data_IF_688226586147
#
_entry.id   IF_688226586147
#
_cell.length_a   1.000
_cell.length_b   1.000
_cell.length_c   1.000
_cell.angle_alpha   90.00
_cell.angle_beta   90.00
_cell.angle_gamma   90.00
#
_symmetry.space_group_name_H-M   'P 1'
#
loop_
_entity.id
_entity.type
_entity.pdbx_description
1 polymer ?
#
# COMPACT_ATOMS: atom_id res chain seq x y z
N UNK A 1 23.91 9.77 8.43
CA UNK A 1 22.86 8.98 7.34
C UNK A 1 23.52 8.04 6.60
N UNK A 2 22.84 6.50 6.70
CA UNK A 2 22.79 5.74 5.34
C UNK A 2 22.27 6.12 4.10
N UNK A 3 23.83 6.16 3.34
CA UNK A 3 23.50 6.62 1.51
C UNK A 3 22.26 5.73 0.91
N UNK A 4 21.30 6.16 0.97
CA UNK A 4 20.60 5.75 0.03
C UNK A 4 21.21 4.59 -1.24
N UNK A 5 20.61 3.62 -1.41
CA UNK A 5 21.22 2.26 -1.73
C UNK A 5 20.38 2.66 -3.73
N UNK A 6 19.91 3.60 -3.83
CA UNK A 6 18.85 4.00 -4.88
C UNK A 6 19.48 4.03 -5.93
N UNK A 7 19.83 3.49 -7.11
CA UNK A 7 20.09 4.14 -8.76
C UNK A 7 20.05 5.91 -8.49
N UNK A 8 20.80 6.47 -8.86
CA UNK A 8 20.51 8.43 -9.27
C UNK A 8 19.48 8.65 -10.36
N UNK A 9 19.20 7.72 -11.34
CA UNK A 9 17.96 7.89 -12.28
C UNK A 9 16.71 7.38 -11.28
N UNK A 10 16.50 7.17 -10.03
CA UNK A 10 15.51 6.99 -9.20
C UNK A 10 15.49 8.21 -8.30
N UNK A 11 14.69 9.06 -7.52
CA UNK A 11 13.95 9.88 -6.69
C UNK A 11 12.88 9.55 -5.97
N UNK A 12 12.83 9.23 -4.42
CA UNK A 12 11.97 9.67 -3.83
C UNK A 12 11.74 10.98 -3.44
N UNK A 13 10.09 10.62 -3.41
CA UNK A 13 9.19 11.84 -3.52
C UNK A 13 8.36 12.22 -2.75
N UNK A 14 7.68 13.05 -2.29
CA UNK A 14 6.22 13.32 -1.09
C UNK A 14 5.09 12.90 -2.26
N UNK A 15 4.53 12.11 -2.15
CA UNK A 15 3.06 11.85 -3.29
C UNK A 15 1.73 12.67 -2.73
N UNK A 16 1.48 14.23 -3.78
CA UNK A 16 0.63 14.84 -3.43
C UNK A 16 0.08 14.95 -4.55
N UNK A 17 -1.86 15.46 -4.70
CA UNK A 17 -2.43 15.82 -5.45
C UNK A 17 -3.20 14.90 -6.11
N UNK A 18 -3.80 15.16 -7.09
CA UNK A 18 -5.04 14.41 -7.61
C UNK A 18 -3.91 13.19 -8.53
N UNK A 19 -3.54 13.88 -9.12
CA UNK A 19 -2.73 13.00 -10.16
C UNK A 19 -2.21 11.98 -9.30
N UNK A 20 -1.08 12.06 -8.78
CA UNK A 20 -0.41 10.78 -7.62
C UNK A 20 -1.54 10.22 -6.76
N UNK A 21 -2.68 10.61 -6.40
CA UNK A 21 -3.90 9.49 -5.84
C UNK A 21 -3.67 8.53 -6.98
N UNK A 22 -4.48 8.95 -8.00
CA UNK A 22 -4.60 8.38 -9.27
C UNK A 22 -3.88 7.26 -9.73
N UNK A 23 -2.60 7.69 -9.70
CA UNK A 23 -1.47 6.55 -10.11
C UNK A 23 -1.15 5.88 -9.45
N UNK A 24 -1.14 6.00 -7.61
CA UNK A 24 -0.70 4.95 -6.95
C UNK A 24 -2.16 4.21 -6.63
N UNK A 25 -3.19 4.48 -6.98
CA UNK A 25 -4.52 3.85 -7.26
C UNK A 25 -4.54 2.61 -8.01
N UNK A 26 -4.00 3.27 -9.43
CA UNK A 26 -3.40 2.21 -10.69
C UNK A 26 -2.51 1.18 -10.22
N UNK A 27 -1.70 1.71 -10.06
CA UNK A 27 -0.49 0.74 -9.29
C UNK A 27 -1.41 -0.20 -8.35
N UNK A 28 -1.70 -0.27 -7.17
CA UNK A 28 -1.94 -0.42 -6.21
C UNK A 28 -3.31 -1.79 -6.38
N UNK A 29 -4.26 -1.25 -7.07
CA UNK A 29 -5.13 -2.10 -7.90
C UNK A 29 -4.31 -3.03 -9.03
N UNK A 30 -3.78 -2.63 -10.08
CA UNK A 30 -3.36 -3.54 -10.61
C UNK A 30 -2.25 -4.57 -10.62
N UNK A 31 -0.97 -4.55 -9.26
CA UNK A 31 -0.62 -5.23 -8.56
C UNK A 31 -1.27 -6.21 -7.20
N UNK A 32 -2.31 -5.53 -6.96
CA UNK A 32 -2.89 -6.57 -6.47
C UNK A 32 -3.87 -7.96 -6.56
N UNK A 33 -4.26 -7.12 -8.21
CA UNK A 33 -5.57 -7.76 -9.11
C UNK A 33 -4.55 -9.42 -9.77
N UNK A 34 -3.03 -8.70 -9.93
CA UNK A 34 -2.39 -9.37 -10.47
C UNK A 34 -1.02 -10.49 -10.12
N UNK A 35 -0.95 -9.58 -8.79
CA UNK A 35 0.45 -10.19 -8.34
C UNK A 35 0.65 -10.45 -6.39
N UNK A 36 -0.61 -10.52 -6.14
CA UNK A 36 -1.10 -10.14 -4.92
C UNK A 36 -1.42 -11.57 -4.37
N UNK A 37 -0.11 -12.43 -3.47
CA UNK A 37 -1.24 -13.29 -2.58
C UNK A 37 -2.17 -13.98 -2.39
N UNK A 38 -3.07 -12.69 -2.17
CA UNK A 38 -4.80 -13.07 -1.50
C UNK A 38 -4.91 -12.00 -2.42
N UNK A 39 -4.97 -11.02 -3.25
CA UNK A 39 -6.13 -10.95 -3.99
C UNK A 39 -5.73 -11.16 -5.32
N UNK A 40 -4.86 -12.21 -5.98
CA UNK A 40 -4.62 -12.81 -7.26
C UNK A 40 -5.44 -14.18 -7.12
N UNK A 41 -5.52 -14.74 -6.20
CA UNK A 41 -6.03 -16.12 -6.18
C UNK A 41 -7.31 -16.15 -6.06
N UNK A 42 -7.94 -14.90 -5.18
CA UNK A 42 -9.33 -14.23 -5.28
C UNK A 42 -10.19 -14.11 -6.47
N UNK A 43 -9.61 -13.86 -7.37
CA UNK A 43 -9.88 -13.38 -8.54
C UNK A 43 -9.95 -14.44 -9.90
N UNK A 44 -10.80 -14.05 -10.31
CA UNK A 44 -11.05 -15.32 -11.91
C UNK A 44 -10.28 -14.69 -13.12
N UNK A 45 -9.54 -15.46 -13.79
CA UNK A 45 -8.23 -14.74 -14.73
C UNK A 45 -9.19 -14.10 -15.74
N UNK A 46 -10.45 -14.37 -16.40
CA UNK A 46 -11.19 -13.77 -17.20
C UNK A 46 -12.26 -12.59 -16.65
N UNK A 47 -12.07 -12.29 -15.38
CA UNK A 47 -12.81 -10.92 -14.54
C UNK A 47 -11.59 -10.15 -14.22
N UNK A 48 -10.06 -10.41 -14.04
CA UNK A 48 -9.16 -9.48 -13.56
C UNK A 48 -9.22 -8.17 -13.70
N UNK A 49 -9.14 -7.99 -15.63
CA UNK A 49 -9.45 -6.46 -15.89
C UNK A 49 -10.36 -5.59 -15.60
N UNK A 50 -11.88 -6.26 -15.32
CA UNK A 50 -12.65 -5.61 -14.75
C UNK A 50 -12.45 -5.61 -13.48
N UNK A 51 -12.34 -6.17 -12.83
CA UNK A 51 -11.97 -5.94 -11.21
C UNK A 51 -11.25 -5.16 -11.32
N UNK A 52 -10.07 -4.85 -11.49
CA UNK A 52 -9.14 -3.85 -11.69
C UNK A 52 -9.47 -2.72 -11.90
N UNK A 53 -10.77 -2.20 -12.59
CA UNK A 53 -11.57 -1.16 -12.89
C UNK A 53 -12.27 -0.78 -11.52
N UNK A 54 -12.84 -1.65 -11.18
CA UNK A 54 -13.99 -1.77 -10.00
C UNK A 54 -13.10 -1.21 -8.31
N UNK A 55 -12.18 -2.02 -8.74
CA UNK A 55 -11.65 -1.73 -7.36
C UNK A 55 -10.57 -0.25 -7.17
N UNK A 56 -10.16 0.19 -8.62
CA UNK A 56 -9.87 1.27 -8.95
C UNK A 56 -10.76 2.30 -8.18
N UNK A 57 -12.18 2.15 -8.34
CA UNK A 57 -13.15 3.00 -8.34
C UNK A 57 -13.68 3.04 -6.76
N UNK A 58 -13.24 2.14 -6.28
CA UNK A 58 -13.72 1.42 -4.55
C UNK A 58 -12.61 2.04 -4.36
N UNK A 59 -11.64 1.75 -4.41
CA UNK A 59 -10.14 2.47 -3.61
C UNK A 59 -9.88 3.84 -3.89
N UNK A 60 -10.35 4.37 -4.66
CA UNK A 60 -10.04 6.26 -4.89
C UNK A 60 -9.84 6.89 -3.82
N UNK A 61 -10.79 6.47 -2.98
CA UNK A 61 -11.09 7.71 -1.79
C UNK A 61 -9.77 7.19 -0.91
N UNK A 62 -9.91 6.40 -0.60
CA UNK A 62 -8.46 5.44 0.33
C UNK A 62 -7.49 6.02 0.43
N UNK A 63 -6.99 5.88 -1.33
CA UNK A 63 -5.69 6.45 -2.06
C UNK A 63 -5.63 7.96 -1.68
N UNK A 64 -6.22 8.68 -2.14
CA UNK A 64 -7.01 10.21 -1.81
C UNK A 64 -6.57 10.58 -0.91
N UNK A 65 -7.10 9.88 0.39
CA UNK A 65 -6.87 10.03 1.66
C UNK A 65 -5.62 10.27 2.10
N UNK A 66 -4.32 9.06 2.03
CA UNK A 66 -3.26 8.55 2.05
C UNK A 66 -2.32 9.26 1.51
N UNK A 67 -2.58 10.05 0.28
CA UNK A 67 -2.00 10.83 -0.46
C UNK A 67 -1.68 12.23 0.04
N UNK A 68 -3.39 12.84 0.48
CA UNK A 68 -3.72 14.29 0.81
C UNK A 68 -3.42 14.72 1.97
N UNK A 69 -2.54 13.27 3.05
CA UNK A 69 -2.49 13.27 4.25
C UNK A 69 -0.75 13.93 4.38
N UNK A 70 0.04 14.40 2.63
CA UNK A 70 1.30 14.20 2.97
C UNK A 70 2.59 13.42 3.67
N UNK A 71 2.03 12.51 3.97
CA UNK A 71 3.04 11.34 4.67
C UNK A 71 3.34 10.13 3.60
N UNK A 72 2.61 10.18 2.27
CA UNK A 72 2.72 8.72 1.19
C UNK A 72 4.02 9.05 0.43
N UNK A 73 4.50 8.37 0.05
CA UNK A 73 6.03 8.42 -0.19
C UNK A 73 5.97 7.76 -2.06
N UNK A 74 6.63 8.07 -3.10
CA UNK A 74 6.89 7.37 -4.52
C UNK A 74 8.05 7.48 -4.60
N UNK A 75 8.30 6.48 -5.81
CA UNK A 75 9.55 6.33 -5.97
C UNK A 75 9.68 6.48 -7.56
N UNK A 76 10.03 7.66 -8.22
CA UNK A 76 10.20 8.19 -9.53
C UNK A 76 10.76 7.89 -10.25
N UNK A 77 10.96 7.40 -11.87
CA UNK A 77 11.74 7.51 -12.73
C UNK A 77 12.20 8.80 -13.03
N UNK A 78 13.62 9.50 -13.01
CA UNK A 78 13.75 10.65 -13.43
C UNK A 78 13.99 10.69 -15.10
N UNK A 79 14.56 9.20 -15.51
CA UNK A 79 14.61 9.30 -17.33
C UNK A 79 13.60 8.65 -17.59
N UNK A 80 12.18 8.21 -17.17
CA UNK A 80 11.09 7.89 -17.73
C UNK A 80 10.79 8.32 -19.13
N UNK A 81 10.48 7.12 -19.83
CA UNK A 81 10.01 7.66 -21.60
C UNK A 81 8.64 7.14 -21.63
N UNK A 82 7.94 8.42 -21.91
CA UNK A 82 6.85 8.25 -22.02
C UNK A 82 6.31 8.00 -23.31
N UNK A 83 5.05 6.55 -23.34
CA UNK A 83 4.40 5.76 -24.28
C UNK A 83 3.67 7.09 -25.37
N UNK A 84 2.88 8.31 -24.84
CA UNK A 84 2.02 8.79 -25.07
C UNK A 84 2.51 10.45 -25.59
N UNK A 85 2.65 11.05 -26.70
CA UNK A 85 2.94 12.67 -26.71
C UNK A 85 2.44 13.29 -25.75
N UNK A 86 1.18 13.34 -24.70
CA UNK A 86 0.02 14.61 -23.71
C UNK A 86 0.93 14.26 -22.45
N UNK A 87 1.45 12.40 -22.23
CA UNK A 87 1.93 12.25 -21.08
C UNK A 87 3.49 12.75 -20.98
N UNK A 88 3.80 13.49 -22.04
CA UNK A 88 5.53 14.63 -22.21
C UNK A 88 4.99 15.62 -21.72
N UNK A 89 3.61 16.26 -22.01
CA UNK A 89 3.10 17.67 -21.78
C UNK A 89 2.77 17.92 -20.22
N UNK A 90 1.82 16.65 -19.74
CA UNK A 90 1.98 16.63 -18.54
C UNK A 90 2.48 15.98 -17.78
N UNK A 91 3.73 15.66 -17.52
CA UNK A 91 4.46 14.66 -16.64
C UNK A 91 3.68 13.18 -16.51
N UNK A 92 3.06 13.03 -17.08
CA UNK A 92 2.85 11.76 -16.56
C UNK A 92 0.88 11.72 -17.05
N UNK A 93 0.36 10.69 -17.30
CA UNK A 93 -0.81 10.66 -17.43
C UNK A 93 -1.45 8.89 -17.40
N UNK A 94 -2.43 8.81 -16.74
CA UNK A 94 -3.54 7.51 -16.53
C UNK A 94 -4.61 7.47 -17.29
N UNK A 95 -4.42 6.51 -18.26
CA UNK A 95 -5.26 6.41 -19.15
C UNK A 95 -6.42 5.57 -19.16
N UNK A 96 -6.87 5.37 -17.69
CA UNK A 96 -7.84 3.89 -17.82
C UNK A 96 -9.08 4.40 -17.69
N UNK A 97 -10.01 4.18 -18.85
CA UNK A 97 -11.47 4.71 -19.41
C UNK A 97 -12.43 4.02 -18.51
N UNK A 98 -13.06 4.56 -17.61
CA UNK A 98 -13.98 3.17 -17.21
C UNK A 98 -15.22 3.10 -17.63
N UNK A 99 -15.60 3.84 -19.05
CA UNK A 99 -16.38 3.65 -20.35
C UNK A 99 -15.80 1.89 -21.22
N UNK A 100 -14.76 1.96 -21.31
CA UNK A 100 -13.88 0.66 -22.22
C UNK A 100 -13.12 -0.50 -21.26
N UNK A 101 -14.29 -1.08 -20.63
CA UNK A 101 -13.42 -2.25 -19.83
C UNK A 101 -13.27 -3.28 -20.33
N UNK A 102 -14.32 -3.61 -21.71
CA UNK A 102 -14.66 -4.95 -22.37
C UNK A 102 -13.24 -5.29 -22.87
N UNK A 103 -12.55 -4.68 -23.60
CA UNK A 103 -11.34 -4.44 -24.19
C UNK A 103 -9.63 -4.55 -23.48
N UNK A 104 -10.48 -4.40 -22.42
CA UNK A 104 -9.21 -4.25 -21.31
C UNK A 104 -7.97 -5.70 -20.90
N UNK A 105 -6.87 -5.26 -21.51
CA UNK A 105 -5.57 -6.84 -21.24
C UNK A 105 -4.80 -6.08 -20.01
N UNK A 106 -4.31 -7.00 -19.06
CA UNK A 106 -3.36 -7.01 -18.42
C UNK A 106 -2.46 -6.04 -19.31
N UNK A 107 -1.66 -6.21 -20.03
CA UNK A 107 -0.64 -5.39 -20.63
C UNK A 107 -1.26 -3.88 -21.23
N UNK A 108 -2.92 -3.77 -21.50
CA UNK A 108 -3.43 -2.30 -21.61
C UNK A 108 -3.65 -1.85 -20.77
N UNK A 109 -3.76 -2.51 -19.59
CA UNK A 109 -3.49 -1.77 -18.28
C UNK A 109 -2.74 -1.10 -17.74
N UNK A 110 -1.21 -1.61 -17.85
CA UNK A 110 -0.01 -1.73 -17.57
C UNK A 110 0.34 -0.17 -18.80
N UNK A 111 0.33 -0.56 -19.60
CA UNK A 111 0.86 -0.14 -20.91
C UNK A 111 -0.01 1.99 -20.55
N UNK A 112 -1.23 1.92 -20.18
CA UNK A 112 -1.64 2.93 -19.89
C UNK A 112 -1.42 3.63 -18.86
N UNK A 113 -0.78 3.26 -18.05
CA UNK A 113 -0.18 3.51 -16.81
C UNK A 113 0.99 4.43 -17.33
N UNK A 114 1.02 5.80 -17.94
CA UNK A 114 1.95 6.07 -18.34
C UNK A 114 2.30 7.36 -17.82
N UNK A 115 3.36 7.24 -16.46
CA UNK A 115 3.48 7.97 -15.51
C UNK A 115 4.60 7.96 -15.14
N UNK A 116 5.54 8.59 -14.52
CA UNK A 116 7.32 8.03 -13.78
C UNK A 116 7.03 7.20 -12.77
N UNK A 117 5.84 7.34 -11.73
CA UNK A 117 5.98 7.02 -10.76
C UNK A 117 6.05 5.26 -10.56
N UNK A 118 7.16 4.53 -10.18
CA UNK A 118 7.36 3.00 -9.82
C UNK A 118 6.54 2.64 -8.55
N UNK A 119 6.79 3.32 -7.49
CA UNK A 119 6.38 2.67 -6.47
C UNK A 119 5.93 3.24 -5.12
N UNK A 120 5.14 2.87 -4.35
CA UNK A 120 4.60 3.60 -3.60
C UNK A 120 4.76 3.18 -2.37
N UNK A 121 4.56 3.65 -0.84
CA UNK A 121 4.59 3.46 0.66
C UNK A 121 3.26 4.63 0.92
N UNK A 122 2.38 4.64 0.93
CA UNK A 122 1.20 5.18 1.69
C UNK A 122 1.07 4.96 2.49
N UNK A 123 0.74 5.94 3.36
CA UNK A 123 0.80 6.00 4.83
C UNK A 123 -1.00 7.73 5.23
N UNK A 124 -1.09 7.56 6.70
CA UNK A 124 -1.42 8.91 6.97
C UNK A 124 -1.43 8.58 8.66
N UNK A 125 -1.90 9.81 9.27
CA UNK A 125 -1.11 10.35 10.34
C UNK A 125 -3.22 9.23 10.80
N UNK A 126 -2.91 8.51 12.07
CA UNK A 126 -3.91 7.57 12.50
C UNK A 126 -4.97 8.38 13.64
N UNK A 127 -4.24 9.70 13.85
CA UNK A 127 -5.15 10.46 14.42
C UNK A 127 -6.37 10.93 13.49
N UNK A 128 -6.05 10.92 11.99
CA UNK A 128 -6.84 11.28 10.99
C UNK A 128 -7.41 9.97 10.52
N UNK A 129 -8.63 9.27 10.53
CA UNK A 129 -8.39 7.80 10.37
C UNK A 129 -9.35 8.05 9.22
N UNK A 130 -8.79 6.61 7.98
CA UNK A 130 -9.85 6.52 6.72
C UNK A 130 -11.92 6.88 7.52
N UNK A 131 -12.43 6.37 6.79
CA UNK A 131 -13.66 7.07 7.14
C UNK A 131 -14.63 5.95 6.32
N UNK A 132 -15.45 5.10 7.12
CA UNK A 132 -15.71 3.84 7.49
C UNK A 132 -16.51 3.75 6.04
N UNK A 133 -17.95 4.60 6.04
CA UNK A 133 -18.67 4.76 5.06
C UNK A 133 -18.57 5.05 3.66
N UNK A 134 -17.10 6.08 3.27
CA UNK A 134 -16.73 5.60 2.59
C UNK A 134 -15.60 4.76 1.52
N UNK A 135 -15.51 3.83 2.57
CA UNK A 135 -14.92 2.23 2.27
C UNK A 135 -15.93 1.54 1.67
N UNK A 136 -17.18 1.71 2.10
CA UNK A 136 -18.36 0.50 1.82
C UNK A 136 -18.53 -0.19 0.49
N UNK A 137 -17.86 0.51 -0.74
CA UNK A 137 -17.63 0.06 -1.71
C UNK A 137 -16.54 -1.01 -2.09
N UNK A 138 -15.55 -0.78 -1.83
CA UNK A 138 -14.20 -1.44 -1.56
C UNK A 138 -14.37 -2.53 -0.19
N UNK A 139 -15.77 -2.16 0.89
CA UNK A 139 -15.46 -3.43 1.86
C UNK A 139 -16.86 -4.83 0.60
N UNK A 140 -17.75 -3.82 0.00
CA UNK A 140 -18.39 -4.72 -1.08
C UNK A 140 -17.77 -6.02 -2.17
N UNK A 141 -16.82 -5.31 -2.31
CA UNK A 141 -15.95 -6.23 -3.43
C UNK A 141 -15.30 -6.83 -2.77
N UNK A 142 -14.65 -6.17 -1.70
CA UNK A 142 -13.85 -7.33 -1.09
C UNK A 142 -14.25 -7.20 0.97
N UNK A 143 -15.09 -8.40 0.63
CA UNK A 143 -15.82 -8.40 2.25
C UNK A 143 -14.62 -9.00 3.56
N UNK A 144 -13.48 -9.54 3.06
CA UNK A 144 -12.95 -9.75 3.72
C UNK A 144 -12.35 -8.92 4.88
N UNK A 145 -12.02 -7.78 4.23
CA UNK A 145 -10.90 -6.66 4.52
C UNK A 145 -11.51 -6.03 5.53
N UNK A 146 -12.59 -6.14 6.42
CA UNK A 146 -13.42 -5.52 7.45
C UNK A 146 -12.97 -6.83 8.80
N UNK A 147 -13.10 -7.74 8.25
CA UNK A 147 -13.31 -8.80 9.07
C UNK A 147 -11.79 -9.02 9.51
N UNK A 148 -10.96 -9.13 8.80
CA UNK A 148 -9.18 -9.16 8.82
C UNK A 148 -8.67 -7.43 9.67
N UNK A 149 -9.54 -6.84 9.69
CA UNK A 149 -9.02 -5.70 10.64
C UNK A 149 -9.91 -6.43 11.83
N UNK A 150 -11.17 -6.89 12.20
CA UNK A 150 -11.21 -7.15 13.25
C UNK A 150 -10.60 -8.03 13.73
N UNK A 151 -10.58 -9.06 13.18
CA UNK A 151 -9.31 -9.89 13.63
C UNK A 151 -8.24 -9.79 13.82
N UNK A 152 -7.31 -9.04 13.26
CA UNK A 152 -6.18 -8.30 13.91
C UNK A 152 -6.15 -7.73 14.98
N UNK A 153 -6.92 -6.61 15.56
CA UNK A 153 -7.56 -5.71 16.48
C UNK A 153 -7.93 -6.29 17.67
N UNK A 154 -8.40 -7.55 17.66
CA UNK A 154 -8.68 -9.03 18.28
C UNK A 154 -7.58 -9.79 19.11
N UNK A 155 -6.73 -9.88 17.82
CA UNK A 155 -5.22 -10.02 18.37
C UNK A 155 -4.50 -9.45 19.20
N UNK A 156 -4.24 -8.60 19.21
CA UNK A 156 -3.27 -7.40 19.33
C UNK A 156 -3.45 -7.07 21.24
N UNK A 157 -2.22 -7.89 21.87
CA UNK A 157 -2.08 -7.82 23.47
C UNK A 157 -2.38 -6.54 24.21
N UNK A 158 -1.65 -5.71 22.82
CA UNK A 158 -1.24 -4.59 23.68
C UNK A 158 -2.37 -3.28 24.56
N UNK A 159 -1.92 -2.92 25.10
CA UNK A 159 -3.60 -1.75 25.47
C UNK A 159 -3.39 -0.85 24.43
N UNK A 160 -4.78 -0.26 23.89
CA UNK A 160 -5.13 0.64 23.04
C UNK A 160 -4.16 1.64 23.33
N UNK A 161 -4.05 2.56 24.34
CA UNK A 161 -3.11 3.59 24.68
C UNK A 161 -1.41 3.64 23.93
N UNK A 162 -1.21 2.55 23.61
CA UNK A 162 0.05 2.09 23.36
C UNK A 162 0.15 2.76 21.98
N UNK A 163 -0.65 1.69 20.95
CA UNK A 163 -0.50 1.95 20.16
C UNK A 163 -1.76 3.03 18.94
N UNK A 164 -2.79 3.40 19.86
CA UNK A 164 -3.86 3.78 19.22
C UNK A 164 -2.99 5.46 19.41
N UNK A 165 -3.50 6.33 18.17
CA UNK A 165 -3.31 7.95 18.46
C UNK A 165 -4.48 8.67 19.39
N UNK A 166 -3.94 9.41 20.22
CA UNK A 166 -4.66 9.97 21.02
C UNK A 166 -4.54 11.58 20.56
N UNK A 167 -3.40 11.68 19.66
CA UNK A 167 -3.25 13.40 18.93
C UNK A 167 -2.62 13.41 17.89
N UNK A 168 -2.29 14.11 17.14
CA UNK A 168 -1.98 14.77 16.07
C UNK A 168 -0.59 14.24 15.97
N UNK A 169 0.36 13.59 15.26
CA UNK A 169 1.74 12.97 14.82
C UNK A 169 1.90 12.17 16.02
N UNK A 170 1.56 11.47 16.31
CA UNK A 170 1.76 10.17 17.39
C UNK A 170 2.09 9.01 16.59
N UNK A 171 1.13 8.33 15.69
CA UNK A 171 1.20 6.98 15.30
C UNK A 171 0.93 7.27 13.58
N UNK A 172 1.65 6.81 12.69
CA UNK A 172 1.69 7.02 11.62
C UNK A 172 0.74 5.55 11.10
N UNK A 173 -0.54 5.35 10.06
CA UNK A 173 -0.84 4.02 9.53
C UNK A 173 -0.34 3.87 8.33
N UNK A 174 0.48 2.68 8.20
CA UNK A 174 0.49 2.49 6.94
C UNK A 174 -0.38 1.50 6.12
N UNK A 175 -0.77 2.20 4.99
CA UNK A 175 -1.80 1.58 4.53
C UNK A 175 -1.72 0.74 2.80
N UNK A 176 -0.53 0.73 2.58
CA UNK A 176 -0.31 0.15 1.12
C UNK A 176 1.39 0.32 0.82
N UNK A 177 1.63 -0.47 -0.26
CA UNK A 177 2.64 -0.53 -1.09
C UNK A 177 2.64 -1.57 -2.08
N UNK A 178 3.38 -0.87 -3.27
CA UNK A 178 3.35 -1.46 -4.15
C UNK A 178 4.59 -1.25 -5.02
N UNK A 179 5.38 -2.56 -5.96
CA UNK A 179 6.19 -1.87 -7.02
C UNK A 179 5.45 -2.00 -8.69
N UNK A 180 5.70 -0.99 -9.31
CA UNK A 180 5.01 -1.36 -10.66
C UNK A 180 5.51 -3.08 -11.12
N UNK A 181 5.20 -3.61 -12.17
CA UNK A 181 5.05 -4.93 -12.90
C UNK A 181 6.73 -4.53 -13.06
N UNK A 182 7.66 -5.55 -13.42
CA UNK A 182 8.61 -5.76 -14.13
C UNK A 182 9.83 -4.43 -13.24
N UNK A 183 9.16 -3.93 -12.17
CA UNK A 183 10.04 -2.96 -11.45
C UNK A 183 10.79 -3.68 -9.84
N UNK A 184 10.09 -5.05 -9.61
CA UNK A 184 10.56 -5.52 -8.85
C UNK A 184 12.66 -6.17 -8.85
N UNK A 185 12.93 -6.36 -7.38
CA UNK A 185 14.28 -6.67 -7.12
C UNK A 185 14.84 -5.09 -6.99
N UNK A 186 14.85 -4.46 -7.83
CA UNK A 186 15.40 -3.32 -7.07
C UNK A 186 15.30 -2.44 -5.87
N UNK A 187 14.82 -3.54 -4.86
CA UNK A 187 15.01 -2.19 -3.76
C UNK A 187 14.15 -1.67 -3.12
N UNK A 188 13.38 -1.29 -4.07
CA UNK A 188 11.84 0.09 -4.33
C UNK A 188 11.71 0.54 -3.10
N UNK A 189 11.05 -0.89 -2.24
CA UNK A 189 9.68 -1.46 -1.39
C UNK A 189 10.39 -1.08 -0.19
N UNK A 190 12.03 -1.24 0.39
CA UNK A 190 12.72 -1.04 1.09
C UNK A 190 13.09 0.11 1.49
N UNK A 191 13.77 0.84 0.29
CA UNK A 191 14.20 2.46 0.48
C UNK A 191 12.94 2.63 0.76
N UNK A 192 11.96 2.75 0.38
CA UNK A 192 10.58 3.65 0.32
C UNK A 192 10.28 3.66 2.05
N UNK A 193 10.11 2.24 2.96
CA UNK A 193 9.59 1.73 4.51
C UNK A 193 10.56 2.47 5.07
N UNK A 194 12.06 2.29 5.05
CA UNK A 194 12.98 3.30 5.63
C UNK A 194 13.37 4.74 5.88
N UNK A 195 13.00 4.88 4.45
CA UNK A 195 12.76 6.76 4.69
C UNK A 195 11.38 7.16 5.07
N UNK A 196 10.32 6.31 4.98
CA UNK A 196 9.44 6.73 5.84
C UNK A 196 9.48 6.72 7.11
N UNK A 197 10.15 5.91 7.58
CA UNK A 197 10.61 5.84 8.90
C UNK A 197 11.75 6.54 9.48
N UNK A 198 12.16 7.54 9.11
CA UNK A 198 13.08 8.54 9.20
C UNK A 198 12.22 9.85 9.34
N UNK A 199 11.50 9.88 8.60
CA UNK A 199 10.53 10.87 8.36
C UNK A 199 9.77 11.14 9.15
N UNK A 200 9.09 10.30 9.15
CA UNK A 200 8.45 9.84 10.44
C UNK A 200 8.65 10.38 11.91
N UNK A 201 9.51 10.13 11.89
CA UNK A 201 10.74 10.13 13.44
C UNK A 201 10.60 11.52 13.26
N UNK A 202 11.92 12.73 12.09
CA UNK A 202 11.53 13.71 12.21
C UNK A 202 10.47 14.63 12.57
N UNK A 203 9.00 14.46 11.75
CA UNK A 203 8.03 15.04 12.32
C UNK A 203 7.51 14.26 13.30
N UNK A 204 8.29 13.60 14.77
CA UNK A 204 7.96 13.58 16.35
C UNK A 204 6.83 12.13 15.76
N UNK A 205 6.60 11.37 15.05
CA UNK A 205 5.87 10.12 15.60
C UNK A 205 6.62 9.40 16.26
N UNK A 206 5.93 8.70 16.94
CA UNK A 206 6.14 7.58 18.52
C UNK A 206 6.44 6.40 17.51
N UNK A 207 5.76 5.66 16.92
CA UNK A 207 5.81 4.79 16.30
C UNK A 207 5.32 4.60 14.82
N UNK A 208 5.14 3.71 13.53
CA UNK A 208 4.38 3.01 12.56
C UNK A 208 3.92 1.95 12.80
N UNK A 209 2.65 1.78 12.41
CA UNK A 209 2.00 0.64 12.42
C UNK A 209 1.52 -0.34 10.76
N UNK A 210 1.66 -1.15 10.44
CA UNK A 210 1.54 -1.76 8.96
C UNK A 210 0.74 -2.74 9.13
N UNK A 211 -0.39 -3.05 8.87
CA UNK A 211 -0.85 -4.36 8.35
C UNK A 211 0.04 -5.26 7.05
N UNK A 212 0.39 -6.27 7.35
CA UNK A 212 1.31 -7.75 6.01
C UNK A 212 0.05 -8.05 6.01
N UNK A 213 0.37 -8.83 4.40
CA UNK A 213 -0.43 -10.22 3.87
C UNK A 213 0.62 -10.60 2.53
N UNK A 214 1.85 -10.29 2.68
CA UNK A 214 2.85 -10.78 2.32
C UNK A 214 4.66 -10.80 3.58
N UNK A 215 5.21 -11.94 3.52
CA UNK A 215 6.26 -12.01 4.12
C UNK A 215 7.33 -11.14 3.53
N UNK A 216 7.32 -11.18 2.69
CA UNK A 216 8.34 -9.83 2.45
C UNK A 216 8.16 -8.07 2.96
N UNK A 217 7.24 -7.90 2.71
CA UNK A 217 6.81 -6.62 3.55
C UNK A 217 6.60 -7.33 5.33
N UNK A 218 6.35 -7.73 5.74
CA UNK A 218 6.72 -8.66 7.12
C UNK A 218 8.25 -8.02 7.38
N UNK A 219 8.77 -9.03 6.38
CA UNK A 219 10.36 -9.66 7.20
C UNK A 219 10.61 -7.47 6.69
N UNK A 220 10.52 -6.59 5.86
CA UNK A 220 11.67 -4.80 5.96
C UNK A 220 10.87 -4.67 7.07
N UNK A 221 9.56 -4.87 7.54
CA UNK A 221 9.25 -4.05 8.80
C UNK A 221 9.38 -4.20 9.70
N UNK A 222 9.58 -5.46 10.12
CA UNK A 222 10.04 -6.17 11.64
C UNK A 222 11.63 -6.48 11.77
N UNK A 223 12.69 -5.65 10.59
CA UNK A 223 13.95 -5.48 10.43
C UNK A 223 14.11 -4.28 9.96
N UNK A 224 13.73 -2.82 11.01
CA UNK A 224 14.15 -2.02 10.31
C UNK A 224 15.50 -1.11 10.73
N UNK A 225 16.35 -0.62 9.95
CA UNK A 225 17.76 -0.13 10.17
C UNK A 225 17.61 0.58 11.41
N UNK A 226 18.57 0.77 12.15
CA UNK A 226 18.92 1.17 13.53
C UNK A 226 18.82 3.11 13.18
N UNK A 227 18.15 3.35 14.25
CA UNK A 227 17.83 2.58 15.39
C UNK A 227 16.75 2.78 15.88
N UNK A 228 15.70 2.30 14.84
CA UNK A 228 14.42 1.95 14.97
C UNK A 228 14.54 0.31 15.56
N UNK A 229 12.82 -0.03 16.15
CA UNK A 229 13.17 -1.41 16.53
C UNK A 229 11.61 -1.75 15.90
N UNK A 230 11.86 -3.05 14.99
CA UNK A 230 10.49 -3.52 14.38
C UNK A 230 10.14 -5.11 15.34
N UNK A 231 8.79 -4.91 15.54
CA UNK A 231 8.26 -6.27 16.20
C UNK A 231 6.99 -6.21 15.39
N UNK A 232 6.65 -7.96 15.28
CA UNK A 232 5.76 -8.50 15.08
C UNK A 232 4.56 -8.75 16.12
N UNK A 233 3.33 -8.05 16.04
CA UNK A 233 2.63 -7.68 17.04
C UNK A 233 1.46 -8.93 17.41
N UNK A 234 0.67 -8.57 16.10
CA UNK A 234 0.06 -9.74 15.24
C UNK A 234 0.74 -10.79 14.51
N UNK A 235 -0.10 -12.60 14.18
CA UNK A 235 0.23 -12.77 13.48
C UNK A 235 -0.48 -13.96 13.30
N UNK A 236 -1.07 -14.47 12.72
CA UNK A 236 -2.21 -15.56 12.37
C UNK A 236 -2.24 -16.09 10.24
N UNK A 237 -2.50 -16.89 10.23
CA UNK A 237 -3.11 -17.75 9.02
C UNK A 237 -4.63 -16.98 8.17
N UNK A 238 -4.79 -16.73 7.31
CA UNK A 238 -6.40 -16.56 7.05
C UNK A 238 -7.48 -17.79 7.24
N UNK A 239 -7.00 -19.07 7.13
CA UNK A 239 -7.78 -20.56 7.15
C UNK A 239 -7.61 -20.66 8.94
N UNK A 240 -7.04 -19.74 9.92
CA UNK A 240 -6.97 -20.08 11.56
C UNK A 240 -8.32 -18.84 11.90
N UNK A 241 -9.02 -18.45 10.73
CA UNK A 241 -9.90 -17.25 11.50
C UNK A 241 -11.27 -17.42 10.83
N UNK A 242 -12.98 -18.23 11.17
CA UNK A 242 -13.57 -18.96 10.96
C UNK A 242 -14.37 -17.91 10.05
N UNK A 243 -14.64 -16.64 10.57
CA UNK A 243 -15.16 -15.69 9.68
C UNK A 243 -14.76 -15.44 8.25
N UNK A 244 -13.09 -15.49 8.32
CA UNK A 244 -12.30 -14.91 7.06
C UNK A 244 -12.39 -16.18 6.06
N UNK A 245 -12.27 -17.50 6.52
CA UNK A 245 -12.87 -18.47 5.60
C UNK A 245 -14.12 -18.94 5.63
N UNK A 246 -15.00 -18.15 6.09
CA UNK A 246 -16.61 -17.84 5.41
C UNK A 246 -16.87 -17.39 4.31
N UNK A 247 -15.74 -16.18 3.80
CA UNK A 247 -16.12 -15.77 2.86
C UNK A 247 -14.87 -15.55 2.08
N UNK A 248 -13.46 -16.34 2.22
CA UNK A 248 -12.67 -16.32 0.64
C UNK A 248 -12.12 -17.85 1.17
N UNK A 249 -11.99 -18.31 -0.48
CA UNK A 249 -11.27 -19.29 -0.67
C UNK A 249 -10.30 -20.42 0.00
N UNK A 250 -10.41 -21.59 -0.25
CA UNK A 250 -9.26 -22.10 0.09
C UNK A 250 -7.48 -21.67 -0.34
N UNK A 251 -7.81 -21.40 -1.49
CA UNK A 251 -6.20 -20.82 -1.86
C UNK A 251 -5.55 -20.02 -1.38
N UNK A 252 -6.16 -19.17 -0.43
CA UNK A 252 -4.93 -18.11 0.64
C UNK A 252 -5.03 -18.10 1.69
N UNK A 253 -5.56 -19.56 2.01
CA UNK A 253 -5.78 -20.06 3.52
C UNK A 253 -4.68 -20.32 4.39
N UNK A 254 -3.32 -20.39 3.70
CA UNK A 254 -2.07 -20.31 3.73
C UNK A 254 -1.52 -19.06 3.79
N UNK A 255 -2.51 -18.07 3.32
CA UNK A 255 -1.56 -16.67 3.82
C UNK A 255 -1.24 -16.56 5.41
N UNK A 256 -0.08 -15.77 5.39
CA UNK A 256 -0.15 -14.83 7.11
C UNK A 256 -0.35 -13.94 6.65
N UNK A 257 -1.48 -13.15 7.99
CA UNK A 257 -1.44 -11.90 8.16
C UNK A 257 -0.73 -11.40 9.19
N UNK A 258 0.22 -10.45 8.82
CA UNK A 258 0.93 -9.71 10.65
C UNK A 258 0.45 -8.43 10.49
N UNK A 259 0.66 -7.90 11.89
CA UNK A 259 0.50 -6.58 12.01
C UNK A 259 2.14 -6.41 12.90
N UNK A 260 2.89 -5.43 12.16
CA UNK A 260 3.96 -5.10 12.76
C UNK A 260 4.08 -3.65 12.89
N UNK A 261 4.76 -3.34 14.50
CA UNK A 261 4.54 -1.86 15.15
C UNK A 261 6.56 -1.65 15.04
N UNK A 262 6.41 -0.86 14.54
CA UNK A 262 7.93 0.26 14.20
C UNK A 262 7.91 1.28 15.82
N UNK A 263 8.86 0.90 16.62
CA UNK A 263 9.23 2.21 17.25
C UNK A 263 9.82 3.29 16.55
N UNK A 264 9.57 4.32 16.30
CA UNK A 264 10.65 5.05 16.47
C UNK A 264 11.09 6.12 17.35
N UNK A 265 11.61 5.62 18.62
CA UNK A 265 11.65 6.28 19.65
C UNK A 265 12.93 5.97 20.18
N UNK A 266 13.70 4.66 19.40
CA UNK A 266 15.44 4.38 19.51
C UNK A 266 16.26 5.30 19.04
N UNK A 267 17.12 5.65 19.83
CA UNK A 267 18.34 6.48 19.47
C UNK A 267 18.37 7.46 19.78
N UNK A 268 18.53 7.84 21.74
CA UNK A 268 19.20 8.71 22.28
C UNK A 268 20.79 8.33 22.45
#
# INVERSE_FOLDING_TARGET
MAETTLSPRYEIRVLSGTDHAKWACALVTHSSIYSSPVFSPLSRPEEKSQLCHEMFQAALYQMTHQVNSGLSLGIFDTQYQYNYPESISTQGKLYWDPSNQEEATETSLLKEMDFPLLSVALSYDSYYPLDPPKLTSLYNLFSFLPLRNKATDKRDPRPKKEWKATGPKQVLSRGGTVTKQGEEGKGFMKELAWELMRKAKKEGFRGIQIGCMHDYVTRVWERPPKPFEGKVVVRYRIGEEEELKGVVGKEVWGVEITRVWVDLKGGE
#
